data_IF_408945182571
#
_entry.id   IF_408945182571
#
_cell.length_a   1.000
_cell.length_b   1.000
_cell.length_c   1.000
_cell.angle_alpha   90.00
_cell.angle_beta   90.00
_cell.angle_gamma   90.00
#
_symmetry.space_group_name_H-M   'P 1'
#
loop_
_entity.id
_entity.type
_entity.pdbx_description
1 polymer ?
#
# COMPACT_ATOMS: atom_id res chain seq x y z
N UNK A 1 27.36 -27.37 -7.33
CA UNK A 1 25.92 -26.23 -7.08
C UNK A 1 26.34 -25.14 -7.03
N UNK A 2 25.88 -24.14 -8.19
CA UNK A 2 26.31 -22.57 -7.87
C UNK A 2 25.68 -22.02 -6.94
N UNK A 3 26.46 -21.45 -5.29
CA UNK A 3 25.44 -20.97 -4.66
C UNK A 3 25.06 -19.68 -5.01
N UNK A 4 23.72 -19.73 -5.59
CA UNK A 4 22.98 -18.49 -5.96
C UNK A 4 22.61 -17.29 -4.56
N UNK A 5 22.67 -16.37 -5.18
CA UNK A 5 22.41 -15.35 -4.09
C UNK A 5 20.60 -15.27 -4.62
N UNK A 6 19.98 -15.05 -3.73
CA UNK A 6 18.28 -15.29 -3.61
C UNK A 6 17.54 -13.96 -4.55
N UNK A 7 18.29 -12.91 -4.25
CA UNK A 7 18.32 -11.28 -4.84
C UNK A 7 18.14 -11.32 -6.17
N UNK A 8 16.84 -12.03 -7.11
CA UNK A 8 17.59 -11.60 -8.68
C UNK A 8 17.57 -10.72 -8.92
N UNK A 9 18.33 -9.44 -8.02
CA UNK A 9 18.39 -7.88 -8.88
C UNK A 9 19.91 -7.86 -7.95
N UNK A 10 20.72 -6.53 -7.88
CA UNK A 10 21.35 -6.15 -7.83
C UNK A 10 21.63 -5.58 -6.42
N UNK A 11 21.98 -6.31 -5.56
CA UNK A 11 22.23 -5.30 -3.77
C UNK A 11 22.72 -3.62 -4.04
N UNK A 12 21.95 -2.68 -4.24
CA UNK A 12 22.42 -1.40 -4.61
C UNK A 12 22.65 -1.31 -3.01
N UNK A 13 24.00 -0.62 -2.49
CA UNK A 13 24.36 -0.41 -0.87
C UNK A 13 24.34 1.23 -0.99
N UNK A 14 23.90 2.22 -0.44
CA UNK A 14 24.07 3.39 -0.16
C UNK A 14 25.35 3.81 0.32
N UNK A 15 25.55 4.73 0.38
CA UNK A 15 27.06 5.32 1.74
C UNK A 15 26.77 4.63 3.32
N UNK A 16 27.34 4.39 3.55
CA UNK A 16 26.90 4.05 5.04
C UNK A 16 26.07 2.86 5.00
N UNK A 17 25.90 2.38 4.67
CA UNK A 17 25.11 0.58 4.80
C UNK A 17 26.01 -0.67 4.54
N UNK A 18 25.56 -1.09 5.29
CA UNK A 18 26.48 -2.55 5.10
C UNK A 18 25.89 -3.72 4.70
N UNK A 19 26.04 -4.60 4.16
CA UNK A 19 25.48 -5.59 3.77
C UNK A 19 25.83 -7.29 5.01
N UNK A 20 25.22 -7.81 5.22
CA UNK A 20 25.23 -9.28 6.00
C UNK A 20 24.58 -9.90 5.09
N UNK A 21 25.40 -10.81 4.46
CA UNK A 21 24.75 -12.11 3.82
C UNK A 21 24.64 -13.66 4.57
N UNK A 22 23.71 -14.12 4.83
CA UNK A 22 23.53 -14.99 5.94
C UNK A 22 23.51 -16.61 4.95
N UNK A 23 24.09 -17.69 4.88
CA UNK A 23 23.49 -18.58 4.18
C UNK A 23 22.57 -19.32 4.80
N UNK A 24 21.25 -19.80 4.17
CA UNK A 24 20.09 -20.59 4.48
C UNK A 24 20.13 -21.81 3.95
N UNK A 25 20.45 -22.72 4.64
CA UNK A 25 20.91 -23.96 4.12
C UNK A 25 19.79 -24.76 3.99
N UNK A 26 18.27 -24.64 5.04
CA UNK A 26 17.27 -25.10 4.50
C UNK A 26 16.48 -24.81 3.10
N UNK A 27 16.86 -23.63 2.36
CA UNK A 27 16.96 -22.82 1.51
C UNK A 27 17.71 -23.07 0.33
N UNK A 28 18.84 -23.60 0.85
CA UNK A 28 19.94 -23.94 0.04
C UNK A 28 20.80 -22.55 -0.95
N UNK A 29 20.25 -21.29 -0.19
CA UNK A 29 20.64 -20.24 -0.68
C UNK A 29 21.23 -18.81 -0.05
N UNK A 30 22.26 -18.17 -0.29
CA UNK A 30 22.52 -16.77 0.77
C UNK A 30 21.16 -15.51 0.83
N UNK A 31 20.87 -15.44 1.85
CA UNK A 31 20.08 -14.10 2.12
C UNK A 31 20.84 -12.87 2.32
N UNK A 32 20.68 -11.95 1.55
CA UNK A 32 21.52 -10.53 2.01
C UNK A 32 20.43 -9.29 3.36
N UNK A 33 21.53 -8.84 4.20
CA UNK A 33 20.47 -8.17 4.59
C UNK A 33 21.52 -6.80 4.47
N UNK A 34 20.53 -5.83 4.64
CA UNK A 34 21.52 -4.61 4.70
C UNK A 34 21.03 -3.60 5.69
N UNK A 35 21.94 -3.43 6.57
CA UNK A 35 22.07 -2.69 7.82
C UNK A 35 22.27 -1.29 7.63
N UNK A 36 21.44 -0.74 8.03
CA UNK A 36 21.90 1.26 8.22
C UNK A 36 22.84 1.20 8.88
N UNK A 37 23.45 2.38 9.28
CA UNK A 37 24.65 2.72 9.40
C UNK A 37 24.13 2.90 11.17
N UNK A 38 24.36 2.45 12.16
CA UNK A 38 24.62 2.77 13.53
C UNK A 38 24.30 4.21 13.87
N UNK A 39 24.93 5.29 12.96
CA UNK A 39 24.74 6.41 13.41
C UNK A 39 22.85 7.55 13.10
N UNK A 40 22.20 6.52 13.04
CA UNK A 40 20.76 6.58 13.19
C UNK A 40 20.56 7.70 11.62
N UNK A 41 21.29 7.57 10.72
CA UNK A 41 21.09 8.54 9.40
C UNK A 41 21.00 7.09 8.19
N UNK A 42 20.22 6.86 7.67
CA UNK A 42 19.35 6.13 6.89
C UNK A 42 19.13 4.88 7.53
N UNK A 43 18.69 4.96 8.76
CA UNK A 43 17.70 3.83 9.24
C UNK A 43 16.44 3.46 8.42
N UNK A 44 16.57 2.74 7.61
CA UNK A 44 15.10 1.90 7.10
C UNK A 44 14.75 1.09 8.19
N UNK A 45 13.17 1.74 8.35
CA UNK A 45 12.84 0.50 8.76
C UNK A 45 11.14 -0.17 7.73
N UNK A 46 11.48 -1.35 8.12
CA UNK A 46 10.65 -1.93 6.78
C UNK A 46 9.68 -2.47 7.22
N UNK A 47 8.28 -2.92 6.71
CA UNK A 47 7.45 -3.76 7.10
C UNK A 47 6.88 -4.75 6.15
N UNK A 48 6.78 -5.55 5.96
CA UNK A 48 6.50 -6.39 4.63
C UNK A 48 5.21 -7.26 5.00
N UNK A 49 3.90 -7.36 4.23
CA UNK A 49 3.12 -7.80 4.67
C UNK A 49 2.86 -9.16 3.39
N UNK A 50 2.22 -10.58 3.53
CA UNK A 50 2.95 -11.18 2.76
C UNK A 50 1.35 -11.93 3.31
N UNK A 51 -0.14 -12.41 2.49
CA UNK A 51 -0.86 -13.36 2.88
C UNK A 51 -0.67 -14.49 3.11
N UNK A 52 -0.56 -15.04 4.15
CA UNK A 52 0.14 -16.99 4.36
C UNK A 52 -1.89 -17.28 4.63
N UNK A 53 -1.68 -18.65 4.55
CA UNK A 53 -3.16 -19.38 4.67
C UNK A 53 -3.83 -19.44 6.12
N UNK A 54 -3.82 -18.35 6.78
CA UNK A 54 -4.64 -17.79 8.55
C UNK A 54 -4.55 -16.34 8.74
N UNK A 55 -5.44 -16.24 9.99
CA UNK A 55 -5.81 -15.27 10.17
C UNK A 55 -5.14 -13.69 10.21
N UNK A 56 -5.46 -12.44 10.17
CA UNK A 56 -5.24 -11.60 10.05
C UNK A 56 -4.28 -11.30 11.05
N UNK A 57 -4.65 -11.88 12.35
CA UNK A 57 -3.64 -11.73 13.10
C UNK A 57 -2.65 -12.13 13.80
N UNK A 58 -2.14 -13.34 13.07
CA UNK A 58 -0.67 -14.02 12.85
C UNK A 58 0.28 -13.47 11.94
N UNK A 59 -0.06 -11.94 11.72
CA UNK A 59 0.92 -10.62 11.23
C UNK A 59 1.19 -9.91 12.08
N UNK A 60 1.05 -9.90 13.41
CA UNK A 60 1.68 -8.88 14.70
C UNK A 60 1.39 -7.62 14.13
N UNK A 61 0.91 -7.13 12.89
CA UNK A 61 0.96 -5.14 12.62
C UNK A 61 -0.40 -5.33 11.84
N UNK A 62 -0.87 -6.25 11.26
CA UNK A 62 -2.20 -5.88 10.08
C UNK A 62 -3.76 -5.57 10.82
N UNK A 63 -4.43 -5.10 11.26
CA UNK A 63 -5.60 -4.49 11.46
C UNK A 63 -6.48 -5.01 10.25
N UNK A 64 -7.75 -5.24 10.53
CA UNK A 64 -8.76 -5.05 9.55
C UNK A 64 -10.38 -4.29 9.95
N UNK A 65 -10.83 -3.27 9.20
CA UNK A 65 -12.22 -3.16 9.38
C UNK A 65 -12.90 -2.88 8.61
N UNK A 66 -14.34 -3.30 9.00
CA UNK A 66 -15.01 -2.79 7.97
C UNK A 66 -16.02 -2.44 8.70
N UNK A 67 -17.54 -1.74 7.41
CA UNK A 67 -18.54 -0.63 7.69
C UNK A 67 -19.51 -1.18 6.86
N UNK A 68 -20.71 -1.21 7.71
CA UNK A 68 -21.55 -1.41 6.57
C UNK A 68 -22.16 -2.75 6.69
N UNK A 69 -21.77 -3.49 5.58
CA UNK A 69 -21.94 -5.14 5.56
C UNK A 69 -21.16 -5.54 4.68
N UNK A 70 -19.83 -4.67 5.03
CA UNK A 70 -18.45 -4.70 4.35
C UNK A 70 -17.66 -5.95 4.78
N UNK A 71 -16.95 -6.77 3.98
CA UNK A 71 -16.19 -8.18 4.97
C UNK A 71 -14.93 -8.18 3.68
N UNK A 72 -13.95 -8.81 5.07
CA UNK A 72 -12.74 -8.74 4.84
C UNK A 72 -12.66 -10.53 4.84
N UNK A 73 -12.08 -11.39 4.11
CA UNK A 73 -11.25 -12.49 4.05
C UNK A 73 -9.71 -12.82 3.05
N UNK A 74 -9.40 -14.00 3.45
CA UNK A 74 -8.02 -14.19 3.24
C UNK A 74 -8.59 -15.44 1.76
N UNK A 75 -8.38 -15.01 0.55
CA UNK A 75 -8.34 -15.49 -0.88
C UNK A 75 -7.64 -16.35 -0.81
N UNK A 76 -8.11 -17.42 -1.41
CA UNK A 76 -7.28 -18.98 -1.50
C UNK A 76 -5.80 -18.49 -2.83
N UNK A 77 -4.89 -19.00 -2.68
CA UNK A 77 -3.94 -18.99 -3.59
C UNK A 77 -4.17 -19.10 -5.18
N UNK A 78 -4.18 -18.64 -6.19
CA UNK A 78 -4.91 -18.77 -7.62
C UNK A 78 -5.56 -17.72 -7.58
N UNK A 79 -6.86 -16.98 -6.40
CA UNK A 79 -7.46 -16.34 -7.13
C UNK A 79 -7.23 -14.29 -6.63
N UNK A 80 -6.92 -14.00 -7.44
CA UNK A 80 -7.52 -13.28 -9.07
C UNK A 80 -5.93 -14.14 -9.54
N UNK A 81 -5.43 -14.88 -10.58
CA UNK A 81 -4.15 -14.91 -11.64
C UNK A 81 -2.97 -14.57 -11.42
N UNK A 82 -2.69 -14.30 -10.13
CA UNK A 82 -1.21 -14.43 -9.98
C UNK A 82 -0.06 -15.23 -8.90
N UNK A 83 -1.26 -16.09 -8.58
CA UNK A 83 -0.86 -17.28 -8.18
C UNK A 83 -0.20 -17.44 -6.22
N UNK A 84 -0.48 -15.94 -5.84
CA UNK A 84 -0.16 -15.93 -4.33
C UNK A 84 -1.80 -15.85 -3.86
N UNK A 85 -1.79 -15.96 -2.46
CA UNK A 85 -2.70 -15.47 -1.77
C UNK A 85 -2.99 -14.52 -1.94
N UNK A 86 -4.37 -13.52 -1.11
CA UNK A 86 -4.36 -12.07 -1.38
C UNK A 86 -5.43 -12.13 0.27
N UNK A 87 -5.47 -10.93 0.74
CA UNK A 87 -6.33 -10.16 1.41
C UNK A 87 -7.93 -9.79 0.58
N UNK A 88 -9.09 -10.45 0.37
CA UNK A 88 -10.23 -9.68 0.20
C UNK A 88 -10.56 -8.99 0.65
N UNK A 89 -11.08 -7.69 0.11
CA UNK A 89 -11.65 -6.70 0.72
C UNK A 89 -13.03 -6.71 -0.17
N UNK A 90 -13.95 -7.03 0.52
CA UNK A 90 -15.00 -6.81 -0.27
C UNK A 90 -16.50 -5.82 0.11
N UNK A 91 -16.53 -5.24 -0.53
CA UNK A 91 -17.58 -4.10 -0.45
C UNK A 91 -19.10 -4.38 0.19
N UNK A 92 -19.23 -5.45 0.11
CA UNK A 92 -20.47 -6.26 -0.07
C UNK A 92 -21.37 -5.90 -0.85
N UNK A 93 -22.84 -6.67 -0.89
CA UNK A 93 -23.73 -6.46 -1.34
C UNK A 93 -25.23 -5.51 -0.95
N UNK A 94 -24.18 -4.61 -0.69
CA UNK A 94 -25.18 -3.35 -0.26
C UNK A 94 -24.92 -1.92 -0.99
N UNK A 95 -25.54 -1.23 -0.92
CA UNK A 95 -24.86 0.33 -2.09
C UNK A 95 -23.75 0.80 -0.16
N UNK A 96 -23.53 0.51 1.02
CA UNK A 96 -22.91 1.22 1.45
C UNK A 96 -21.38 0.87 2.10
N UNK A 97 -21.53 -0.60 1.64
CA UNK A 97 -20.45 -1.91 2.20
C UNK A 97 -18.98 -0.83 2.04
N UNK A 98 -18.56 -1.33 3.41
CA UNK A 98 -16.83 -1.21 3.39
C UNK A 98 -15.97 -1.72 3.52
N UNK A 99 -14.64 -1.94 3.48
CA UNK A 99 -13.48 -2.72 3.99
C UNK A 99 -12.40 -2.39 4.01
N UNK A 100 -11.67 -2.91 4.71
CA UNK A 100 -10.13 -2.27 4.82
C UNK A 100 -8.91 -3.03 5.72
N UNK A 101 -7.67 -3.24 5.02
CA UNK A 101 -6.67 -3.97 5.96
C UNK A 101 -5.89 -2.51 5.82
N UNK A 102 -4.91 -2.72 7.20
CA UNK A 102 -4.48 -1.66 7.68
C UNK A 102 -2.98 -2.03 8.38
N UNK A 103 -2.34 -0.95 8.25
CA UNK A 103 -0.54 -1.38 9.41
C UNK A 103 -1.50 -0.01 10.58
N UNK A 104 -1.55 -0.84 11.60
CA UNK A 104 -1.40 0.54 12.22
C UNK A 104 -0.72 1.08 12.48
N UNK A 105 -1.00 2.75 12.93
CA UNK A 105 0.05 3.76 13.04
C UNK A 105 0.62 3.51 14.65
N UNK A 106 1.61 3.47 14.46
CA UNK A 106 2.40 3.23 15.96
C UNK A 106 3.41 4.39 15.48
N UNK A 107 3.19 5.28 16.15
CA UNK A 107 4.70 6.84 15.87
C UNK A 107 6.04 6.03 16.09
N UNK A 108 6.01 5.18 16.59
CA UNK A 108 7.17 4.61 17.10
C UNK A 108 8.00 3.37 15.70
N UNK A 109 6.99 3.30 14.74
CA UNK A 109 7.70 2.38 13.91
C UNK A 109 7.08 2.58 12.53
N UNK A 110 6.75 3.70 12.04
CA UNK A 110 6.32 3.92 10.60
C UNK A 110 7.05 5.17 10.52
N UNK A 111 7.67 5.99 10.78
CA UNK A 111 7.70 7.10 11.02
C UNK A 111 6.42 8.08 10.72
N UNK A 112 6.95 9.95 10.87
CA UNK A 112 5.56 10.60 11.03
C UNK A 112 6.06 11.17 9.48
N UNK A 113 4.77 11.99 9.14
CA UNK A 113 5.03 13.07 8.28
C UNK A 113 5.75 13.94 8.66
N UNK A 114 6.64 14.78 7.40
CA UNK A 114 7.75 15.76 7.76
C UNK A 114 8.71 15.45 8.76
N UNK A 115 9.39 14.32 9.11
CA UNK A 115 10.07 13.95 9.72
C UNK A 115 11.43 13.10 9.02
N UNK A 116 10.73 11.81 7.98
CA UNK A 116 11.27 10.68 7.29
C UNK A 116 10.62 10.99 5.90
N UNK A 117 11.44 10.49 5.16
CA UNK A 117 10.76 10.03 3.64
C UNK A 117 10.04 8.27 4.02
N UNK A 118 8.99 8.59 3.27
CA UNK A 118 7.89 7.30 3.60
C UNK A 118 7.36 7.00 2.26
N UNK A 119 7.35 5.53 2.58
CA UNK A 119 6.76 4.89 1.27
C UNK A 119 5.97 3.83 2.05
N UNK A 120 5.22 3.39 0.95
CA UNK A 120 4.42 2.57 0.62
C UNK A 120 4.40 1.51 -0.83
N UNK A 121 4.32 0.38 -0.70
CA UNK A 121 4.08 -0.25 -1.96
C UNK A 121 3.07 -1.77 -1.71
N UNK A 122 2.38 -1.93 -2.92
CA UNK A 122 1.40 -2.63 -2.56
C UNK A 122 1.02 -3.67 -3.57
N UNK A 123 0.83 -4.79 -4.21
CA UNK A 123 0.56 -5.92 -4.97
C UNK A 123 -0.59 -5.93 -4.81
N UNK A 124 -2.14 -5.13 -6.02
CA UNK A 124 -2.81 -5.27 -5.68
C UNK A 124 -4.38 -5.78 -7.18
N UNK A 125 -5.12 -6.07 -6.72
CA UNK A 125 -5.89 -6.38 -8.12
C UNK A 125 -7.32 -6.14 -7.96
N UNK A 126 -8.32 -5.52 -8.98
CA UNK A 126 -9.61 -5.75 -8.64
C UNK A 126 -10.33 -6.82 -9.42
N UNK A 127 -11.51 -7.38 -9.07
CA UNK A 127 -11.73 -9.06 -9.76
C UNK A 127 -12.70 -8.51 -10.59
N UNK A 128 -13.49 -7.06 -10.46
CA UNK A 128 -14.48 -6.32 -11.33
C UNK A 128 -14.59 -4.83 -11.25
N UNK A 129 -14.67 -4.46 -12.13
CA UNK A 129 -14.37 -2.45 -12.39
C UNK A 129 -15.36 -2.18 -11.77
N UNK A 130 -15.50 -1.00 -11.14
CA UNK A 130 -16.52 -0.27 -10.79
C UNK A 130 -17.35 0.40 -12.20
N UNK A 131 -18.48 0.56 -11.83
CA UNK A 131 -19.42 1.64 -12.91
C UNK A 131 -20.70 1.96 -12.22
N UNK A 132 -21.32 2.93 -13.26
CA UNK A 132 -22.18 3.98 -13.08
C UNK A 132 -23.12 3.12 -12.12
N UNK A 133 -23.68 1.75 -12.33
CA UNK A 133 -24.37 0.78 -11.74
C UNK A 133 -24.12 -0.02 -10.17
N UNK A 134 -22.82 -0.11 -10.52
CA UNK A 134 -22.08 -0.71 -9.27
C UNK A 134 -20.78 -0.04 -8.84
N UNK A 135 -20.99 1.38 -8.25
CA UNK A 135 -19.67 1.79 -7.88
C UNK A 135 -19.21 1.65 -7.00
N UNK A 136 -17.92 1.57 -7.12
CA UNK A 136 -16.98 1.82 -5.57
C UNK A 136 -15.69 2.71 -5.93
N UNK A 137 -14.90 2.92 -4.47
CA UNK A 137 -13.86 3.86 -5.11
C UNK A 137 -12.53 2.28 -3.81
N UNK A 138 -11.31 2.19 -4.70
CA UNK A 138 -10.61 0.79 -4.15
C UNK A 138 -9.02 2.27 -4.02
N UNK A 139 -8.82 1.94 -2.89
CA UNK A 139 -7.71 3.14 -2.54
C UNK A 139 -6.36 1.85 -1.77
N UNK A 140 -5.14 2.49 -2.14
CA UNK A 140 -4.09 2.32 -1.26
C UNK A 140 -3.48 3.43 -0.62
N UNK A 141 -3.21 3.91 0.57
CA UNK A 141 -2.85 5.28 1.00
C UNK A 141 -1.68 4.77 2.09
N UNK A 142 -0.62 5.85 2.41
CA UNK A 142 -0.29 5.95 3.42
C UNK A 142 -1.19 7.14 4.11
N UNK A 143 -1.42 6.79 5.66
CA UNK A 143 -2.60 7.79 6.23
C UNK A 143 -2.42 7.56 7.42
N UNK A 144 -1.96 9.16 8.45
CA UNK A 144 -2.42 9.26 9.90
C UNK A 144 -3.25 8.77 10.51
N UNK A 145 -4.49 8.02 9.57
CA UNK A 145 -5.72 7.96 10.14
C UNK A 145 -5.95 6.66 9.54
N UNK A 146 -5.95 5.47 9.70
CA UNK A 146 -5.77 4.21 9.62
C UNK A 146 -6.96 2.79 9.78
N UNK A 147 -7.59 3.22 10.82
CA UNK A 147 -7.86 2.26 11.40
C UNK A 147 -9.46 1.97 11.08
N UNK A 148 -10.15 2.92 10.32
CA UNK A 148 -11.25 2.87 9.50
C UNK A 148 -11.81 2.91 8.70
N UNK A 149 -12.51 1.49 7.80
CA UNK A 149 -13.27 1.67 6.18
C UNK A 149 -13.03 2.82 5.76
N UNK A 150 -12.81 3.93 5.84
CA UNK A 150 -13.16 4.71 5.06
C UNK A 150 -12.11 5.61 4.01
N UNK A 151 -12.61 6.20 3.13
CA UNK A 151 -11.26 6.47 1.83
C UNK A 151 -10.93 8.66 2.29
N UNK A 152 -11.94 9.07 3.38
CA UNK A 152 -11.94 9.89 3.88
C UNK A 152 -10.57 10.62 5.18
N UNK A 153 -9.91 10.16 5.10
CA UNK A 153 -8.62 10.09 6.26
C UNK A 153 -8.07 11.52 5.67
N UNK A 154 -7.75 12.18 6.72
CA UNK A 154 -6.93 13.43 6.92
C UNK A 154 -5.35 12.86 6.76
N UNK A 155 -4.54 13.78 6.24
CA UNK A 155 -3.19 13.50 5.90
C UNK A 155 -3.16 11.92 5.81
N UNK A 156 -3.27 12.27 3.93
CA UNK A 156 -3.24 10.82 3.77
C UNK A 156 -2.86 11.39 1.94
N UNK A 157 -2.14 9.66 1.54
CA UNK A 157 -1.38 10.19 -0.08
C UNK A 157 -1.72 8.59 -0.51
N UNK A 158 -2.05 8.73 -1.55
CA UNK A 158 -2.02 7.05 -2.71
C UNK A 158 -2.87 7.26 -3.34
N UNK A 159 -2.90 6.18 -3.90
CA UNK A 159 -3.34 5.91 -5.54
C UNK A 159 -5.17 5.08 -5.00
N UNK A 160 -5.60 5.11 -5.69
CA UNK A 160 -7.42 5.35 -5.78
C UNK A 160 -7.85 4.89 -7.39
N UNK A 161 -8.98 4.24 -7.32
CA UNK A 161 -9.47 4.06 -8.73
C UNK A 161 -10.95 4.01 -8.34
N UNK A 162 -11.70 4.46 -9.44
CA UNK A 162 -12.70 4.40 -9.70
C UNK A 162 -13.54 4.67 -10.70
N UNK A 163 -14.64 4.44 -11.20
CA UNK A 163 -15.23 4.56 -12.63
C UNK A 163 -15.73 5.87 -13.02
N UNK A 164 -15.65 6.79 -11.69
CA UNK A 164 -16.17 8.43 -11.97
C UNK A 164 -15.02 9.39 -11.86
N UNK A 165 -14.17 8.88 -11.81
CA UNK A 165 -12.49 9.99 -11.75
C UNK A 165 -11.81 9.44 -12.87
N UNK A 166 -11.47 10.46 -13.36
CA UNK A 166 -10.12 10.24 -14.29
C UNK A 166 -10.43 8.96 -15.10
N UNK A 167 -11.51 9.24 -15.68
CA UNK A 167 -12.06 7.90 -16.71
C UNK A 167 -11.68 6.47 -16.96
N UNK A 168 -11.94 6.23 -15.47
CA UNK A 168 -11.14 4.95 -15.12
C UNK A 168 -9.85 4.39 -15.63
N UNK A 169 -9.31 5.36 -15.06
CA UNK A 169 -7.21 5.66 -14.79
C UNK A 169 -7.18 5.74 -12.69
N UNK A 170 -6.14 5.16 -12.62
CA UNK A 170 -5.72 5.28 -11.89
C UNK A 170 -5.37 6.72 -11.10
N UNK A 171 -6.48 7.25 -10.29
CA UNK A 171 -5.97 8.52 -9.43
C UNK A 171 -4.92 8.56 -8.25
N UNK A 172 -4.04 9.77 -8.76
CA UNK A 172 -3.25 9.84 -7.48
C UNK A 172 -3.73 11.05 -6.82
N UNK A 173 -3.73 11.15 -5.14
CA UNK A 173 -4.27 11.88 -4.19
C UNK A 173 -2.99 12.59 -3.03
N UNK A 174 -3.08 13.44 -2.97
CA UNK A 174 -2.55 13.78 -1.77
C UNK A 174 -3.60 14.73 -0.39
N UNK A 175 -4.04 14.38 0.71
CA UNK A 175 -4.94 15.28 1.34
C UNK A 175 -4.18 15.83 2.33
N UNK A 176 -4.45 17.12 3.19
CA UNK A 176 -3.80 17.91 3.90
C UNK A 176 -4.70 17.28 5.24
N UNK A 177 -3.83 17.95 6.68
CA UNK A 177 -4.78 17.51 7.85
C UNK A 177 -5.94 18.17 8.12
N UNK A 178 -6.25 19.54 7.27
CA UNK A 178 -7.57 20.44 7.04
C UNK A 178 -8.50 19.50 6.13
N UNK A 179 -8.42 18.21 5.57
CA UNK A 179 -8.83 17.28 4.44
C UNK A 179 -8.59 18.08 3.07
N UNK A 180 -7.92 19.10 3.28
CA UNK A 180 -8.60 19.86 1.44
C UNK A 180 -7.08 18.38 0.44
N UNK A 181 -7.93 18.03 -0.45
CA UNK A 181 -7.33 17.38 -1.58
C UNK A 181 -6.55 17.85 -2.81
N UNK A 182 -4.99 17.39 -3.27
CA UNK A 182 -5.03 17.63 -4.32
C UNK A 182 -4.89 16.26 -5.34
N UNK A 183 -5.36 16.32 -6.55
CA UNK A 183 -5.55 15.03 -7.40
C UNK A 183 -4.75 15.32 -8.50
N UNK A 184 -4.60 14.29 -9.23
CA UNK A 184 -3.71 14.06 -10.57
C UNK A 184 -3.90 12.45 -11.36
N UNK A 185 -4.32 12.63 -13.02
CA UNK A 185 -4.77 11.20 -13.62
C UNK A 185 -3.33 10.88 -13.55
N UNK A 186 -2.95 9.51 -13.43
CA UNK A 186 -1.89 8.32 -13.50
C UNK A 186 -1.87 7.98 -14.75
N UNK A 187 -1.99 8.00 -16.06
CA UNK A 187 -2.59 7.99 -17.28
C UNK A 187 -2.31 6.31 -17.43
N UNK A 188 -2.70 5.98 -16.16
CA UNK A 188 -3.05 4.35 -16.37
C UNK A 188 -4.17 3.74 -16.22
N UNK A 189 -4.74 3.40 -17.64
CA UNK A 189 -5.97 2.43 -17.36
C UNK A 189 -6.13 1.46 -16.50
N UNK A 190 -7.18 1.42 -15.58
CA UNK A 190 -7.61 -0.06 -14.68
C UNK A 190 -8.53 -0.88 -15.74
N UNK A 191 -7.40 -1.82 -15.41
CA UNK A 191 -8.34 -3.52 -15.90
C UNK A 191 -8.99 -4.37 -14.78
N UNK A 192 -9.59 -5.06 -15.03
CA UNK A 192 -10.12 -6.16 -14.08
C UNK A 192 -9.39 -7.14 -14.00
N UNK A 193 -8.98 -8.26 -12.95
CA UNK A 193 -8.23 -9.11 -12.66
C UNK A 193 -6.94 -9.20 -13.11
N UNK A 194 -6.33 -7.67 -13.28
CA UNK A 194 -4.81 -7.32 -13.94
C UNK A 194 -4.02 -7.26 -12.70
N UNK A 195 -2.96 -7.90 -12.25
CA UNK A 195 -2.29 -7.34 -11.06
C UNK A 195 -1.68 -5.72 -11.22
N UNK A 196 -1.80 -5.24 -10.47
CA UNK A 196 -0.65 -3.82 -10.30
C UNK A 196 -0.05 -3.77 -9.42
N UNK A 197 1.45 -3.32 -9.29
CA UNK A 197 2.10 -3.07 -8.49
C UNK A 197 2.22 -1.04 -8.19
N UNK A 198 1.07 -0.75 -6.71
CA UNK A 198 1.46 0.45 -6.83
C UNK A 198 2.02 0.84 -5.70
N UNK A 199 2.81 1.92 -5.68
CA UNK A 199 3.80 2.65 -5.16
C UNK A 199 3.35 3.68 -4.92
N UNK A 200 3.97 4.49 -3.61
CA UNK A 200 3.96 5.84 -3.04
C UNK A 200 4.89 5.99 -2.13
N UNK A 201 5.69 7.12 -2.65
CA UNK A 201 7.09 7.27 -1.93
C UNK A 201 6.90 8.97 -1.52
N UNK A 202 6.53 9.46 -0.21
CA UNK A 202 6.49 11.01 0.31
C UNK A 202 8.95 11.39 0.13
N UNK A 203 8.41 12.25 -0.24
CA UNK A 203 9.82 12.51 -0.50
C UNK A 203 10.11 13.94 0.83
N UNK A 204 10.87 14.23 1.92
CA UNK A 204 10.71 14.66 2.68
C UNK A 204 11.73 16.28 2.15
N UNK A 205 12.42 15.41 1.66
CA UNK A 205 13.82 16.71 1.44
C UNK A 205 13.51 17.69 0.38
N UNK A 206 12.40 17.15 -0.98
CA UNK A 206 11.59 17.53 -1.99
C UNK A 206 10.25 18.27 -1.49
N UNK A 207 9.88 17.96 -0.54
CA UNK A 207 8.25 17.93 -0.17
C UNK A 207 7.25 18.18 -1.67
N UNK A 208 7.31 16.47 -1.56
CA UNK A 208 6.67 16.07 -2.90
C UNK A 208 6.36 14.16 -2.67
N UNK A 209 4.92 14.05 -3.12
CA UNK A 209 4.72 12.68 -2.85
C UNK A 209 4.62 12.27 -4.68
N UNK A 210 5.40 11.21 -4.95
CA UNK A 210 5.83 10.55 -6.19
C UNK A 210 5.18 9.05 -6.08
N UNK A 211 4.74 8.80 -7.46
CA UNK A 211 3.52 7.56 -7.64
C UNK A 211 4.12 6.90 -8.58
N UNK A 212 4.39 5.67 -8.38
CA UNK A 212 4.50 4.41 -9.17
C UNK A 212 3.40 3.54 -9.22
N UNK A 213 3.66 2.95 -10.77
CA UNK A 213 2.65 2.28 -10.65
C UNK A 213 3.49 1.28 -11.61
N UNK A 214 3.99 -0.54 -11.53
CA UNK A 214 4.57 -1.45 -12.06
C UNK A 214 5.84 -0.88 -11.92
N UNK A 215 6.52 -0.25 -11.02
CA UNK A 215 7.92 -0.09 -11.22
C UNK A 215 8.16 1.63 -11.83
N UNK A 216 7.55 1.96 -12.93
CA UNK A 216 7.52 3.32 -13.46
C UNK A 216 6.74 4.53 -12.88
N UNK A 217 7.30 5.65 -12.65
CA UNK A 217 6.78 6.75 -12.07
C UNK A 217 5.98 7.04 -12.82
N UNK A 218 4.33 7.75 -12.26
CA UNK A 218 3.42 8.05 -13.27
C UNK A 218 2.86 9.32 -12.92
N UNK A 219 3.22 10.18 -11.62
CA UNK A 219 3.20 11.51 -11.11
C UNK A 219 4.27 12.01 -10.23
N UNK A 220 3.80 13.32 -9.76
CA UNK A 220 4.11 13.73 -9.08
C UNK A 220 3.32 14.76 -8.36
N UNK A 221 3.08 15.11 -7.03
CA UNK A 221 2.19 15.84 -5.75
C UNK A 221 3.04 16.68 -4.99
N UNK A 222 3.00 17.95 -4.79
CA UNK A 222 3.82 19.02 -3.68
C UNK A 222 2.76 19.58 -3.21
N UNK A 223 1.70 19.52 -3.33
CA UNK A 223 0.35 20.15 -2.50
C UNK A 223 0.14 19.33 -1.43
N UNK A 224 -0.69 20.08 -0.63
CA UNK A 224 -1.67 19.08 0.38
C UNK A 224 -0.99 18.26 1.03
N UNK A 225 0.21 17.97 0.85
CA UNK A 225 1.16 17.07 1.72
C UNK A 225 0.82 17.15 3.24
N UNK A 226 0.92 16.06 3.72
CA UNK A 226 0.33 16.03 5.44
C UNK A 226 1.71 17.09 5.87
N UNK A 227 1.04 17.54 7.40
CA UNK A 227 2.08 18.37 8.41
C UNK A 227 2.21 17.61 9.09
N UNK A 228 3.83 17.82 9.75
CA UNK A 228 4.67 16.85 10.69
C UNK A 228 3.40 16.41 11.90
N UNK A 229 4.18 15.36 12.49
CA UNK A 229 3.74 15.48 14.19
C UNK A 229 2.52 14.03 14.05
N UNK A 230 2.11 13.81 12.86
CA UNK A 230 1.15 12.29 12.92
C UNK A 230 1.96 11.12 12.43
N UNK A 231 1.86 10.40 13.13
CA UNK A 231 2.71 8.70 12.59
C UNK A 231 1.69 8.22 11.16
N UNK A 232 2.35 7.36 10.59
CA UNK A 232 1.83 7.30 9.31
C UNK A 232 1.69 5.53 9.58
N UNK A 233 0.59 5.18 8.67
CA UNK A 233 0.26 3.76 8.54
C UNK A 233 0.06 3.53 7.69
N UNK A 234 0.09 1.79 7.00
CA UNK A 234 -0.11 1.48 5.33
C UNK A 234 -1.79 1.26 5.21
N UNK A 235 -2.81 1.49 4.62
CA UNK A 235 -4.17 0.96 4.63
C UNK A 235 -4.59 0.91 2.99
N UNK A 236 -5.32 -0.53 3.10
CA UNK A 236 -5.59 -0.67 1.46
C UNK A 236 -7.80 -0.36 1.94
N UNK A 237 -8.18 -0.25 1.14
CA UNK A 237 -9.72 -0.12 1.49
C UNK A 237 -10.25 -0.08 0.09
N UNK A 238 -11.48 -0.66 0.24
CA UNK A 238 -12.65 -0.53 -0.94
C UNK A 238 -14.35 0.14 -0.14
N UNK A 239 -14.85 1.34 -0.91
CA UNK A 239 -15.83 1.46 0.03
C UNK A 239 -16.84 1.97 -1.19
N UNK A 240 -18.06 1.39 -1.17
CA UNK A 240 -19.01 0.89 -2.79
C UNK A 240 -20.22 2.09 -2.01
N UNK A 241 -20.79 3.11 -3.15
CA UNK A 241 -21.16 3.71 -3.03
C UNK A 241 -22.69 4.09 -4.09
N UNK A 242 -22.49 3.02 -4.98
CA UNK A 242 -23.97 2.47 -5.40
C UNK A 242 -23.71 0.87 -5.72
N UNK A 243 -25.18 0.12 -5.71
CA UNK A 243 -25.24 -0.90 -6.53
C UNK A 243 -25.44 -2.00 -4.95
N UNK A 244 -25.81 -3.17 -5.56
CA UNK A 244 -25.98 -3.84 -4.38
C UNK A 244 -25.17 -5.47 -4.61
N UNK A 245 -24.26 -5.46 -5.79
CA UNK A 245 -23.97 -6.70 -6.13
C UNK A 245 -22.43 -6.49 -5.18
N UNK A 246 -21.96 -7.35 -4.63
CA UNK A 246 -20.53 -7.69 -3.83
C UNK A 246 -19.28 -7.22 -4.98
N UNK A 247 -18.24 -5.82 -4.65
CA UNK A 247 -17.11 -6.12 -5.09
C UNK A 247 -15.96 -6.35 -4.39
N UNK A 248 -14.72 -7.04 -5.27
CA UNK A 248 -13.68 -7.13 -4.37
C UNK A 248 -12.40 -6.74 -4.93
N UNK A 249 -11.44 -6.44 -3.79
CA UNK A 249 -10.51 -5.70 -4.17
C UNK A 249 -9.60 -6.28 -3.25
N UNK A 250 -8.45 -7.18 -4.13
CA UNK A 250 -7.52 -7.77 -3.67
C UNK A 250 -6.44 -7.22 -3.13
N UNK A 251 -5.30 -7.72 -2.04
CA UNK A 251 -4.44 -7.19 -1.44
C UNK A 251 -3.30 -8.60 -1.58
N UNK A 252 -2.81 -8.84 -2.44
CA UNK A 252 -1.68 -9.64 -2.93
C UNK A 252 -0.68 -9.43 -1.71
N UNK A 253 0.12 -8.50 -1.51
CA UNK A 253 1.27 -7.63 -0.46
C UNK A 253 1.39 -6.68 -0.01
N UNK A 254 1.81 -6.00 0.90
CA UNK A 254 1.82 -5.22 0.93
C UNK A 254 3.52 -4.43 1.90
N UNK A 255 3.86 -3.52 1.41
CA UNK A 255 5.48 -2.88 1.90
C UNK A 255 5.11 -1.85 2.23
N UNK A 256 5.65 -1.26 3.71
CA UNK A 256 5.62 0.33 4.11
C UNK A 256 6.96 0.49 4.93
N UNK A 257 7.18 1.47 5.22
CA UNK A 257 8.79 1.72 6.03
C UNK A 257 8.95 3.40 5.98
N UNK A 258 9.58 3.01 6.55
CA UNK A 258 10.58 4.84 6.55
C UNK A 258 12.15 4.88 6.93
N UNK A 259 12.40 6.08 5.74
CA UNK A 259 13.95 6.35 5.65
C UNK A 259 14.48 7.63 6.43
N UNK A 260 14.79 7.54 7.36
CA UNK A 260 15.38 9.10 7.65
C UNK A 260 16.28 9.06 7.24
N UNK A 261 16.53 10.83 6.60
CA UNK A 261 17.05 11.91 5.67
C UNK A 261 18.70 11.70 6.36
#
# INVERSE_FOLDING_TARGET
AANRISAGEDVILMPGQRAKAIYDSTLSRWQIWVDGDASNKGRRIDYQYSPGSVTPNDWGFVGWSTAGSGTTSVAAAGTPSVGLAAAGLSSAASATGAACIYIPKTSATMGEFGTNHNYVTSLVSLEDLSTSTQRYTAQVSITGVNSTASLNDNQSLGIRYSDDVNSGNWQLFTRNSSGTETTADSGVTVAADTPYLLGVFLDKSNSEARYYINNVMVGRITTNLGNSGNGLGFKAVIVKSVGTTARLFYVHNARTGAINP
#
